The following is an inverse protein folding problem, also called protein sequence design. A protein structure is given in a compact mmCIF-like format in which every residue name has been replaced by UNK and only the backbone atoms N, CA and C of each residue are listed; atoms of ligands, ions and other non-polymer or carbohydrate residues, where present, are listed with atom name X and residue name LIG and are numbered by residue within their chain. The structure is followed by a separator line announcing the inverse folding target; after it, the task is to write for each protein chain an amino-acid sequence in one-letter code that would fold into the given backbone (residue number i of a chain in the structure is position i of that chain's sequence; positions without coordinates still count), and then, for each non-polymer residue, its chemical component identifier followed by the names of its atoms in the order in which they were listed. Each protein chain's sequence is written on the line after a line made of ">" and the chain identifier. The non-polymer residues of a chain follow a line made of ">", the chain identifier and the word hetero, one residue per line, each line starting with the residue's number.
data_IF_641046376183
#
_entry.id   IF_641046376183
#
_cell.length_a   1.000
_cell.length_b   1.000
_cell.length_c   1.000
_cell.angle_alpha   90.00
_cell.angle_beta   90.00
_cell.angle_gamma   90.00
#
_symmetry.space_group_name_H-M   'P 1'
#
loop_
_entity.id
_entity.type
_entity.pdbx_description
1 polymer ?
#
# COMPACT_ATOMS: atom_id res chain seq x y z
N UNK A 1 0.68 -23.26 18.59
CA UNK A 1 -0.11 -22.78 17.55
C UNK A 1 0.26 -21.46 16.71
N UNK A 2 1.01 -21.88 15.52
CA UNK A 2 1.62 -20.19 14.98
C UNK A 2 1.19 -21.01 13.95
N UNK A 3 0.05 -19.93 12.97
CA UNK A 3 -0.49 -20.11 11.75
C UNK A 3 -0.13 -19.22 11.07
N UNK A 4 0.96 -19.29 9.82
CA UNK A 4 1.01 -18.21 9.38
C UNK A 4 0.37 -16.96 8.87
N UNK A 5 0.88 -15.55 9.40
CA UNK A 5 -0.38 -14.33 9.58
C UNK A 5 0.22 -13.41 8.08
N UNK A 6 -1.22 -13.66 7.42
CA UNK A 6 -0.36 -12.80 5.66
C UNK A 6 -0.65 -11.40 6.15
N UNK A 7 0.78 -10.62 5.58
CA UNK A 7 0.69 -9.70 5.29
C UNK A 7 0.87 -8.54 3.98
N UNK A 8 0.40 -7.62 3.89
CA UNK A 8 0.33 -7.04 3.00
C UNK A 8 1.16 -5.51 2.61
N UNK A 9 1.63 -5.12 2.14
CA UNK A 9 2.49 -4.04 1.89
C UNK A 9 2.01 -3.28 0.72
N UNK A 10 0.96 -2.28 0.89
CA UNK A 10 0.59 -1.47 -0.07
C UNK A 10 1.13 0.12 -0.42
N UNK A 11 1.74 0.40 -1.51
CA UNK A 11 2.19 1.49 -2.22
C UNK A 11 1.18 2.51 -2.32
N UNK A 12 0.91 3.09 -1.78
CA UNK A 12 -0.57 4.29 -1.90
C UNK A 12 -0.25 5.37 -2.27
N UNK A 13 1.43 5.77 -1.73
CA UNK A 13 1.25 7.31 -2.28
C UNK A 13 2.67 7.19 -2.71
N UNK A 14 3.28 7.63 -4.18
CA UNK A 14 4.37 7.58 -4.74
C UNK A 14 5.28 8.71 -4.78
N UNK A 15 5.05 9.75 -3.94
CA UNK A 15 5.46 11.22 -3.54
C UNK A 15 5.79 11.94 -1.97
N UNK A 16 7.33 11.59 -2.04
CA UNK A 16 7.36 12.75 -0.63
C UNK A 16 7.84 13.96 -0.50
N UNK A 17 7.29 14.71 0.74
CA UNK A 17 7.62 16.21 0.91
C UNK A 17 8.91 16.31 1.69
N UNK A 18 9.63 15.17 1.78
CA UNK A 18 10.99 15.07 2.09
C UNK A 18 11.95 14.64 1.35
N UNK A 19 13.48 15.21 0.54
CA UNK A 19 13.94 14.33 0.38
C UNK A 19 15.03 13.78 1.14
N UNK A 20 14.97 12.98 1.48
CA UNK A 20 15.79 12.31 2.38
C UNK A 20 17.34 11.26 1.25
N UNK A 21 18.29 11.90 1.98
CA UNK A 21 19.69 11.81 0.96
C UNK A 21 19.82 10.38 0.83
N UNK A 22 19.51 9.33 1.87
CA UNK A 22 19.32 7.73 1.40
C UNK A 22 18.09 6.72 0.76
N UNK A 23 17.58 7.97 0.09
CA UNK A 23 16.30 7.58 -0.78
C UNK A 23 16.63 6.90 -1.80
N UNK A 24 16.87 5.25 -1.23
CA UNK A 24 16.87 4.59 -2.49
C UNK A 24 15.76 4.41 -4.24
N UNK A 25 14.97 5.53 -4.16
CA UNK A 25 13.80 5.22 -4.74
C UNK A 25 14.10 6.59 -5.41
N UNK A 26 13.99 7.96 -4.89
CA UNK A 26 14.43 9.07 -5.89
C UNK A 26 15.55 9.55 -6.25
N UNK A 27 16.68 8.65 -5.21
CA UNK A 27 18.05 9.47 -5.28
C UNK A 27 19.00 8.43 -5.95
N UNK A 28 18.55 7.12 -6.36
CA UNK A 28 18.95 6.19 -7.26
C UNK A 28 19.27 6.07 -8.61
N UNK A 29 19.49 5.55 -9.51
CA UNK A 29 19.92 5.44 -11.30
C UNK A 29 18.42 5.05 -11.57
N UNK A 30 18.09 4.18 -10.95
CA UNK A 30 16.70 4.53 -11.89
C UNK A 30 15.69 5.32 -11.27
N UNK A 31 15.07 5.42 -12.55
CA UNK A 31 14.18 6.92 -12.41
C UNK A 31 12.92 6.99 -13.27
N UNK A 32 12.49 5.80 -12.65
CA UNK A 32 11.28 5.01 -13.62
C UNK A 32 10.26 5.47 -12.56
N UNK A 33 10.18 6.49 -11.22
CA UNK A 33 9.11 6.83 -10.82
C UNK A 33 8.51 8.00 -11.01
N UNK A 34 9.55 8.71 -12.32
CA UNK A 34 8.64 10.00 -12.92
C UNK A 34 7.63 9.73 -13.25
N UNK A 35 6.98 8.60 -14.25
CA UNK A 35 6.33 7.89 -14.97
C UNK A 35 5.63 7.30 -13.92
N UNK A 36 5.71 7.24 -12.95
CA UNK A 36 4.53 6.24 -11.68
C UNK A 36 3.41 7.37 -11.08
N UNK A 37 2.58 7.08 -11.04
CA UNK A 37 1.17 8.04 -10.85
C UNK A 37 1.93 8.23 -8.87
N UNK A 38 1.50 9.74 -8.93
CA UNK A 38 2.03 10.03 -7.70
C UNK A 38 1.14 9.08 -6.18
N UNK A 39 -0.13 8.88 -6.54
CA UNK A 39 -1.50 8.29 -5.88
C UNK A 39 -1.59 7.05 -6.38
N UNK A 40 -1.94 6.50 -5.63
CA UNK A 40 -3.46 4.92 -6.07
C UNK A 40 -4.71 5.67 -6.69
N UNK A 41 -4.79 4.91 -7.74
CA UNK A 41 -6.27 5.49 -7.93
C UNK A 41 -6.98 4.68 -7.23
N UNK A 42 -8.32 5.11 -6.91
CA UNK A 42 -9.45 4.36 -6.16
C UNK A 42 -9.65 2.99 -7.09
N UNK A 43 -9.81 2.90 -8.42
CA UNK A 43 -10.07 1.84 -9.20
C UNK A 43 -8.94 0.71 -8.75
N UNK A 44 -7.98 1.22 -8.83
CA UNK A 44 -6.91 0.17 -8.42
C UNK A 44 -7.18 -0.12 -6.50
N UNK A 45 -7.71 0.49 -5.98
CA UNK A 45 -7.67 0.27 -4.50
C UNK A 45 -8.44 -0.51 -3.94
N UNK A 46 -9.83 -0.21 -5.35
CA UNK A 46 -11.06 -1.37 -4.64
C UNK A 46 -10.48 -2.62 -5.05
N UNK A 47 -9.94 -2.70 -6.50
CA UNK A 47 -9.49 -3.83 -7.07
C UNK A 47 -8.30 -5.01 -6.35
N UNK A 48 -8.04 -4.19 -5.55
CA UNK A 48 -6.63 -4.78 -4.57
C UNK A 48 -7.29 -5.19 -3.03
N UNK A 49 -8.42 -4.45 -2.55
CA UNK A 49 -9.24 -5.05 -1.47
C UNK A 49 -9.74 -5.90 -2.06
N UNK A 50 -10.71 -6.13 -3.07
CA UNK A 50 -11.19 -7.46 -2.99
C UNK A 50 -10.73 -8.59 -3.18
N UNK A 51 -9.22 -8.09 -4.00
CA UNK A 51 -8.44 -9.51 -4.26
C UNK A 51 -7.86 -10.25 -2.69
N UNK A 52 -7.62 -9.12 -1.94
CA UNK A 52 -7.24 -9.63 -0.60
C UNK A 52 -8.35 -10.20 0.25
N UNK A 53 -9.62 -9.68 -0.15
CA UNK A 53 -10.77 -10.57 0.83
C UNK A 53 -11.09 -11.64 -0.08
N UNK A 54 -10.81 -11.94 -1.42
CA UNK A 54 -11.25 -13.11 -1.71
C UNK A 54 -9.64 -14.37 -0.92
N UNK A 55 -8.60 -13.41 -1.22
CA UNK A 55 -7.72 -14.69 -0.12
C UNK A 55 -7.62 -15.10 0.97
N UNK A 56 -8.45 -13.85 1.91
CA UNK A 56 -8.59 -14.21 2.90
C UNK A 56 -9.63 -15.25 3.59
N UNK A 57 -10.62 -15.27 2.55
CA UNK A 57 -12.07 -16.44 2.66
C UNK A 57 -11.25 -17.53 2.45
N UNK A 58 -10.32 -17.60 0.82
CA UNK A 58 -9.81 -19.14 0.37
C UNK A 58 -9.21 -19.44 1.46
N UNK A 59 -7.98 -18.92 2.05
CA UNK A 59 -6.97 -18.99 3.61
C UNK A 59 -7.62 -19.71 4.86
N UNK A 60 -9.29 -19.04 5.08
CA UNK A 60 -9.62 -18.87 6.52
C UNK A 60 -9.77 -18.15 7.59
N UNK A 61 -8.48 -17.05 6.96
CA UNK A 61 -7.58 -16.45 7.87
C UNK A 61 -8.20 -15.61 8.54
N UNK A 62 -8.12 -15.70 10.01
CA UNK A 62 -8.57 -14.83 11.34
C UNK A 62 -8.78 -13.30 11.37
N UNK A 63 -7.26 -13.43 10.65
CA UNK A 63 -6.24 -11.87 10.93
C UNK A 63 -5.68 -11.86 9.92
N UNK A 64 -5.39 -10.68 9.16
CA UNK A 64 -3.88 -9.95 8.13
C UNK A 64 -3.64 -8.64 8.52
N UNK A 65 -2.86 -8.44 8.09
CA UNK A 65 -1.56 -7.32 8.27
C UNK A 65 -1.79 -6.33 6.97
N UNK A 66 -2.54 -5.07 6.86
CA UNK A 66 -2.12 -4.27 5.75
C UNK A 66 -1.37 -3.41 6.44
N UNK A 67 -0.38 -3.21 5.92
CA UNK A 67 0.67 -2.03 5.46
C UNK A 67 0.41 -0.97 4.70
N UNK A 68 0.23 0.16 4.82
CA UNK A 68 0.15 1.48 4.00
C UNK A 68 1.68 2.05 4.00
N UNK A 69 1.91 2.17 2.90
CA UNK A 69 3.51 2.86 2.78
C UNK A 69 3.79 3.85 1.61
N UNK A 70 4.45 4.30 1.17
CA UNK A 70 4.66 5.33 0.35
C UNK A 70 5.23 6.71 1.29
N UNK A 71 5.11 7.81 -0.11
CA UNK A 71 5.45 9.61 0.78
C UNK A 71 5.18 9.80 1.55
N UNK A 72 5.44 10.89 2.78
CA UNK A 72 5.33 10.98 4.36
C UNK A 72 3.24 10.73 4.31
N UNK A 73 3.37 10.06 5.65
CA UNK A 73 2.45 9.20 6.33
C UNK A 73 1.19 10.04 6.82
N UNK A 74 1.16 11.24 6.35
CA UNK A 74 -0.12 12.06 7.02
C UNK A 74 -1.52 12.52 6.45
N UNK A 75 -1.73 11.36 4.78
CA UNK A 75 -2.68 11.80 3.88
C UNK A 75 -3.50 10.08 3.57
N UNK A 76 -3.13 9.70 4.83
CA UNK A 76 -4.28 8.52 5.15
C UNK A 76 -4.86 8.15 6.29
N UNK A 77 -6.51 9.15 5.71
CA UNK A 77 -7.76 9.28 6.51
C UNK A 77 -8.06 7.71 6.31
N UNK A 78 -8.41 7.96 7.43
CA UNK A 78 -9.11 6.06 7.86
C UNK A 78 -10.24 6.23 6.72
N UNK A 79 -11.24 7.14 6.37
CA UNK A 79 -12.34 7.24 6.20
C UNK A 79 -12.32 6.27 5.07
N UNK A 80 -11.65 6.12 4.12
CA UNK A 80 -11.86 5.43 2.90
C UNK A 80 -12.21 4.09 2.99
N UNK A 81 -12.08 3.28 4.40
CA UNK A 81 -12.15 1.78 4.27
C UNK A 81 -13.84 1.58 5.10
N UNK A 82 -14.37 2.54 5.59
CA UNK A 82 -15.78 2.51 6.41
C UNK A 82 -17.16 2.95 5.60
N UNK A 83 -16.90 3.03 4.83
CA UNK A 83 -17.97 2.84 3.50
C UNK A 83 -18.21 2.16 2.54
N UNK A 84 -18.27 0.68 2.75
CA UNK A 84 -19.66 0.13 2.02
C UNK A 84 -20.98 0.05 2.88
#
# INVERSE_FOLDING_TARGET
>A
MTGSKSKFFLKVKARCNINCSYCYEYNSSDQSWREKPGTMSNHTLISTVKRISEYVQEKESKAINVVFHGGNHYLFHLSFFLKQ
#
